data_IF_441781815039
#
_entry.id   IF_441781815039
#
_cell.length_a   1.000
_cell.length_b   1.000
_cell.length_c   1.000
_cell.angle_alpha   90.00
_cell.angle_beta   90.00
_cell.angle_gamma   90.00
#
_symmetry.space_group_name_H-M   'P 1'
#
loop_
_entity.id
_entity.type
_entity.pdbx_description
1 polymer ?
#
# COMPACT_ATOMS: atom_id res chain seq x y z
N UNK A 1 -11.62 5.48 -33.54
CA UNK A 1 -11.46 4.37 -32.97
C UNK A 1 -12.37 4.45 -31.56
N UNK A 2 -13.37 3.43 -31.90
CA UNK A 2 -14.60 2.90 -30.80
C UNK A 2 -14.09 2.32 -29.19
N UNK A 3 -14.50 3.04 -28.20
CA UNK A 3 -14.10 2.51 -27.00
C UNK A 3 -14.45 1.28 -26.86
N UNK A 4 -15.20 0.19 -27.57
CA UNK A 4 -14.81 -1.01 -27.47
C UNK A 4 -13.42 -1.76 -27.74
N UNK A 5 -12.19 -1.48 -28.72
CA UNK A 5 -10.83 -1.50 -28.89
C UNK A 5 -10.11 -1.59 -27.81
N UNK A 6 -10.34 -0.28 -26.90
CA UNK A 6 -9.55 -0.28 -26.00
C UNK A 6 -9.78 -1.13 -24.02
N UNK A 7 -10.85 -1.70 -24.69
CA UNK A 7 -11.24 -2.60 -23.55
C UNK A 7 -10.78 -3.85 -23.64
N UNK A 8 -10.71 -4.53 -25.00
CA UNK A 8 -10.15 -6.18 -25.18
C UNK A 8 -8.81 -5.43 -25.16
N UNK A 9 -7.74 -4.96 -25.63
CA UNK A 9 -6.61 -5.27 -25.68
C UNK A 9 -6.12 -4.89 -23.43
N UNK A 10 -7.18 -4.29 -22.83
CA UNK A 10 -6.54 -4.25 -21.27
C UNK A 10 -7.09 -5.75 -20.74
N UNK A 11 -7.58 -6.23 -21.43
CA UNK A 11 -8.27 -7.85 -21.05
C UNK A 11 -6.99 -8.78 -21.48
N UNK A 12 -6.40 -8.83 -22.82
CA UNK A 12 -5.59 -9.74 -23.15
C UNK A 12 -4.14 -9.36 -22.13
N UNK A 13 -3.48 -8.17 -22.25
CA UNK A 13 -2.83 -8.09 -21.46
C UNK A 13 -2.41 -8.71 -20.25
N UNK A 14 -3.81 -8.50 -19.57
CA UNK A 14 -3.93 -9.33 -17.57
C UNK A 14 -4.48 -10.73 -17.89
N UNK A 15 -4.42 -11.58 -18.80
CA UNK A 15 -4.19 -13.15 -19.40
C UNK A 15 -2.78 -13.53 -19.13
N UNK A 16 -2.17 -12.78 -20.17
CA UNK A 16 -0.66 -12.77 -20.19
C UNK A 16 0.22 -12.99 -19.33
N UNK A 17 0.04 -11.71 -18.05
CA UNK A 17 0.65 -11.56 -16.58
C UNK A 17 0.79 -12.90 -15.59
N UNK A 18 -0.42 -13.70 -15.91
CA UNK A 18 -0.46 -14.19 -14.91
C UNK A 18 -0.70 -16.01 -14.87
N UNK A 19 -0.62 -16.49 -16.50
CA UNK A 19 0.15 -17.57 -16.54
C UNK A 19 1.64 -17.93 -16.72
N UNK A 20 2.19 -16.40 -16.97
CA UNK A 20 3.60 -16.40 -16.75
C UNK A 20 4.19 -16.52 -14.89
N UNK A 21 3.08 -16.34 -14.02
CA UNK A 21 3.38 -16.24 -12.30
C UNK A 21 3.13 -18.28 -12.37
N UNK A 22 2.17 -18.89 -13.08
CA UNK A 22 2.40 -20.19 -12.41
C UNK A 22 3.47 -21.34 -12.81
N UNK A 23 4.19 -20.67 -13.29
CA UNK A 23 5.09 -21.58 -14.22
C UNK A 23 6.47 -21.82 -13.51
N UNK A 24 6.85 -21.03 -12.69
CA UNK A 24 7.90 -21.12 -12.27
C UNK A 24 8.01 -21.14 -10.57
N UNK A 25 7.23 -22.21 -10.54
CA UNK A 25 7.05 -22.91 -9.28
C UNK A 25 8.34 -24.14 -9.30
N UNK A 26 9.33 -23.34 -9.39
CA UNK A 26 10.41 -25.28 -9.47
C UNK A 26 11.14 -25.35 -8.22
N UNK A 27 10.68 -26.34 -6.94
CA UNK A 27 11.80 -26.52 -5.76
C UNK A 27 12.77 -27.46 -6.21
N UNK A 28 14.35 -26.32 -6.44
CA UNK A 28 15.19 -26.68 -6.68
C UNK A 28 16.56 -26.76 -4.93
N UNK A 29 16.42 -28.10 -4.49
CA UNK A 29 16.77 -28.14 -2.94
C UNK A 29 18.49 -28.16 -3.37
N UNK A 30 19.00 -27.17 -2.60
CA UNK A 30 20.31 -26.95 -2.49
C UNK A 30 21.27 -27.62 -2.02
N UNK A 31 22.07 -28.58 -2.47
CA UNK A 31 22.89 -29.01 -2.18
C UNK A 31 24.26 -28.17 -1.73
N UNK A 32 24.94 -28.56 -0.79
CA UNK A 32 26.33 -27.60 -0.26
C UNK A 32 26.85 -27.94 -1.34
N UNK A 33 27.71 -26.99 -1.64
CA UNK A 33 29.27 -26.11 -2.35
C UNK A 33 29.33 -24.91 -2.02
N UNK A 34 30.37 -24.57 -1.78
CA UNK A 34 31.15 -23.53 -1.12
C UNK A 34 31.98 -22.66 -2.83
N UNK A 35 31.98 -21.44 -2.94
CA UNK A 35 33.21 -21.41 -3.65
C UNK A 35 33.42 -20.21 -2.43
N UNK A 36 34.79 -20.08 -2.33
CA UNK A 36 35.71 -18.92 -1.79
C UNK A 36 35.97 -18.45 -3.09
N UNK A 37 36.19 -17.17 -3.35
CA UNK A 37 36.80 -16.11 -4.09
C UNK A 37 35.73 -14.50 -3.86
N UNK A 38 36.62 -13.79 -3.81
CA UNK A 38 36.61 -11.85 -3.98
C UNK A 38 35.63 -11.20 -2.84
N UNK A 39 36.19 -10.43 -2.61
CA UNK A 39 36.02 -9.47 -1.43
C UNK A 39 35.31 -8.45 -2.18
N UNK A 40 33.64 -8.83 -3.21
CA UNK A 40 33.06 -7.60 -2.97
C UNK A 40 32.80 -6.46 -1.69
N UNK A 41 33.49 -5.01 -1.59
CA UNK A 41 32.28 -4.56 -0.94
C UNK A 41 30.96 -4.53 -1.10
N UNK A 42 30.90 -5.40 -0.03
CA UNK A 42 29.49 -5.22 0.26
C UNK A 42 28.58 -4.02 0.92
N UNK A 43 28.37 -3.02 0.54
CA UNK A 43 27.69 -1.93 0.47
C UNK A 43 26.62 -2.37 1.12
N UNK A 44 26.48 -2.56 2.25
CA UNK A 44 24.71 -3.07 2.46
C UNK A 44 24.41 -1.60 2.57
N UNK A 45 23.36 -1.63 1.67
CA UNK A 45 22.27 -0.53 1.79
C UNK A 45 21.78 -0.84 3.01
N UNK A 46 21.62 -0.30 4.21
CA UNK A 46 20.48 -0.51 4.85
C UNK A 46 18.63 -0.08 4.61
N UNK A 47 18.22 -0.88 3.45
CA UNK A 47 16.58 -0.82 3.32
C UNK A 47 15.63 -0.21 4.44
N UNK A 48 15.16 1.11 4.81
CA UNK A 48 14.38 1.02 5.17
C UNK A 48 13.47 -0.04 5.95
N UNK A 49 13.70 -0.47 7.33
CA UNK A 49 12.63 -1.41 7.89
C UNK A 49 11.24 -0.33 7.98
N UNK A 50 10.22 -1.34 6.97
CA UNK A 50 9.21 -0.45 6.98
C UNK A 50 8.64 -0.34 8.59
N UNK A 51 8.16 0.63 8.91
CA UNK A 51 7.32 1.24 10.27
C UNK A 51 6.74 0.03 10.99
N UNK A 52 6.74 -0.82 12.25
CA UNK A 52 5.45 -1.48 12.27
C UNK A 52 4.21 -0.98 12.46
N UNK A 53 3.22 -1.57 11.63
CA UNK A 53 1.80 -1.01 11.35
C UNK A 53 1.26 -1.14 12.58
N UNK A 54 1.10 -0.02 13.38
CA UNK A 54 0.01 0.05 14.59
C UNK A 54 -1.01 -0.40 14.02
N UNK A 55 -1.23 -1.22 14.75
CA UNK A 55 -3.22 -1.67 14.52
C UNK A 55 -3.81 -0.63 14.59
N UNK A 56 -4.59 0.03 13.72
CA UNK A 56 -5.71 0.89 13.76
C UNK A 56 -7.04 0.15 13.65
N UNK A 57 -7.85 0.47 15.13
CA UNK A 57 -9.03 0.47 15.16
C UNK A 57 -10.32 1.50 14.83
N UNK A 58 -10.85 1.03 14.10
CA UNK A 58 -11.92 1.66 13.65
C UNK A 58 -13.10 2.02 14.32
N UNK A 59 -13.05 3.27 15.41
CA UNK A 59 -14.07 3.63 15.87
C UNK A 59 -15.29 4.13 14.73
N UNK A 60 -16.24 3.74 15.29
CA UNK A 60 -17.88 4.18 14.44
C UNK A 60 -18.58 5.37 15.23
N UNK A 61 -18.98 6.87 14.41
CA UNK A 61 -19.67 7.44 15.93
C UNK A 61 -21.53 8.18 15.14
N UNK A 62 -22.58 7.88 15.41
CA UNK A 62 -23.62 8.34 15.15
C UNK A 62 -23.68 9.87 15.65
N UNK A 63 -23.71 10.76 14.34
CA UNK A 63 -23.38 12.23 14.55
C UNK A 63 -24.57 12.74 13.43
N UNK A 64 -25.42 14.27 14.08
CA UNK A 64 -26.30 14.58 12.84
C UNK A 64 -25.48 15.50 11.60
N UNK A 65 -26.29 15.14 10.37
CA UNK A 65 -25.99 15.54 9.13
C UNK A 65 -25.04 17.02 9.46
N UNK A 66 -25.74 18.09 9.92
CA UNK A 66 -25.06 19.10 9.90
C UNK A 66 -23.74 19.44 11.06
N UNK A 67 -23.33 18.84 11.81
CA UNK A 67 -22.28 18.07 12.12
C UNK A 67 -21.33 17.60 11.36
N UNK A 68 -21.89 16.69 10.56
CA UNK A 68 -21.18 15.72 9.76
C UNK A 68 -20.52 16.78 8.50
N UNK A 69 -21.28 17.69 7.91
CA UNK A 69 -21.02 18.92 6.92
C UNK A 69 -19.89 20.27 7.75
N UNK A 70 -20.08 20.39 9.09
CA UNK A 70 -19.14 21.36 9.91
C UNK A 70 -17.17 20.78 9.95
N UNK A 71 -17.35 19.38 10.32
CA UNK A 71 -16.60 18.73 10.46
C UNK A 71 -15.92 18.63 9.48
N UNK A 72 -16.26 18.16 8.14
CA UNK A 72 -15.91 18.20 6.48
C UNK A 72 -15.51 19.31 5.92
N UNK A 73 -15.73 20.41 6.07
CA UNK A 73 -15.20 22.01 5.96
C UNK A 73 -14.19 22.37 6.75
N UNK A 74 -14.29 22.36 8.31
CA UNK A 74 -13.06 22.49 9.06
C UNK A 74 -11.98 21.64 8.83
N UNK A 75 -11.96 19.92 8.72
CA UNK A 75 -10.93 19.49 7.82
C UNK A 75 -10.60 20.04 6.97
N UNK A 76 -11.02 20.12 6.24
CA UNK A 76 -10.82 21.10 4.66
C UNK A 76 -10.20 22.43 4.97
N UNK A 77 -10.55 23.05 5.73
CA UNK A 77 -10.13 24.73 5.86
C UNK A 77 -8.67 24.73 6.78
N UNK A 78 -8.35 23.12 7.43
CA UNK A 78 -6.77 23.25 8.11
C UNK A 78 -5.94 22.63 7.53
N UNK A 79 -6.48 21.58 6.34
CA UNK A 79 -5.57 21.30 5.26
C UNK A 79 -5.10 19.71 5.57
N UNK A 80 -6.26 18.74 6.50
CA UNK A 80 -6.29 17.73 7.47
C UNK A 80 -6.84 16.68 5.84
N UNK A 81 -5.69 15.87 5.58
CA UNK A 81 -6.02 14.33 4.75
C UNK A 81 -7.41 13.69 4.92
N UNK A 82 -8.11 13.57 6.33
CA UNK A 82 -9.21 12.80 6.70
C UNK A 82 -9.92 13.44 7.82
N UNK A 83 -11.66 13.42 7.65
CA UNK A 83 -12.03 13.77 8.59
C UNK A 83 -11.45 13.48 10.37
N UNK A 84 -11.28 12.22 9.91
CA UNK A 84 -10.32 11.26 11.28
C UNK A 84 -9.29 11.47 11.52
N UNK A 85 -8.19 12.13 11.15
CA UNK A 85 -7.14 12.94 11.15
C UNK A 85 -7.40 14.29 12.17
N UNK A 86 -8.19 14.79 11.26
CA UNK A 86 -8.62 16.22 12.15
C UNK A 86 -9.62 16.26 13.55
N UNK A 87 -10.37 14.83 13.71
CA UNK A 87 -10.95 14.30 14.79
C UNK A 87 -9.75 14.06 15.64
N UNK A 88 -8.97 13.07 15.51
CA UNK A 88 -8.27 12.77 16.09
C UNK A 88 -7.22 13.53 16.66
N UNK A 89 -6.70 14.77 15.84
CA UNK A 89 -5.91 15.77 16.70
C UNK A 89 -6.56 16.97 17.72
N UNK A 90 -8.00 16.72 17.36
CA UNK A 90 -8.80 17.89 18.40
C UNK A 90 -8.70 17.01 19.15
N UNK A 91 -8.90 15.48 19.79
CA UNK A 91 -8.91 14.84 20.73
C UNK A 91 -7.67 14.71 21.48
N UNK A 92 -6.53 14.72 20.87
CA UNK A 92 -5.26 14.73 21.44
C UNK A 92 -4.91 16.06 22.04
N UNK A 93 -5.48 17.17 21.45
CA UNK A 93 -5.53 18.71 22.08
C UNK A 93 -6.05 19.23 23.29
N UNK A 94 -7.08 18.32 23.95
CA UNK A 94 -8.11 18.42 24.93
C UNK A 94 -7.71 18.49 26.35
#
# INVERSE_FOLDING_TARGET
>A
MSFENLEKEREEKRKGTFDNMMETGEVSKIDKVEPETKATMNLSISLPTPEKEEKRTSKSYYLKQSTIKKIRKLSKDNHYKTDSAFIEALIESL
#
